data_IF_654015812185
#
_entry.id   IF_654015812185
#
_cell.length_a   1.000
_cell.length_b   1.000
_cell.length_c   1.000
_cell.angle_alpha   90.00
_cell.angle_beta   90.00
_cell.angle_gamma   90.00
#
_symmetry.space_group_name_H-M   'P 1'
#
loop_
_entity.id
_entity.type
_entity.pdbx_description
1 polymer ?
#
# COMPACT_ATOMS: atom_id res chain seq x y z
N UNK A 1 -26.85 38.13 8.69
CA UNK A 1 -27.30 37.19 9.38
C UNK A 1 -28.08 36.64 8.12
N UNK A 2 -29.41 37.39 7.45
CA UNK A 2 -30.20 37.10 6.45
C UNK A 2 -29.76 37.09 5.29
N UNK A 3 -28.32 37.73 4.84
CA UNK A 3 -27.93 37.55 3.92
C UNK A 3 -26.98 36.24 3.84
N UNK A 4 -26.43 35.98 5.25
CA UNK A 4 -26.16 34.80 5.30
C UNK A 4 -26.26 33.32 5.30
N UNK A 5 -27.48 33.73 5.80
CA UNK A 5 -28.33 32.35 5.35
C UNK A 5 -28.66 31.98 3.80
N UNK A 6 -28.60 33.28 3.13
CA UNK A 6 -29.04 33.12 1.89
C UNK A 6 -28.08 32.62 1.35
N UNK A 7 -26.83 32.51 1.87
CA UNK A 7 -25.63 32.31 1.08
C UNK A 7 -25.15 30.80 1.28
N UNK A 8 -25.43 30.62 2.90
CA UNK A 8 -24.85 29.55 3.75
C UNK A 8 -26.04 28.28 2.88
N UNK A 9 -27.07 28.68 2.78
CA UNK A 9 -28.33 27.54 2.85
C UNK A 9 -28.01 26.63 1.42
N UNK A 10 -27.62 27.11 0.26
CA UNK A 10 -27.13 26.76 -1.11
C UNK A 10 -25.80 25.71 -1.13
N UNK A 11 -25.11 26.52 -0.28
CA UNK A 11 -23.72 25.49 0.21
C UNK A 11 -23.57 24.54 1.06
N UNK A 12 -25.08 24.42 2.26
CA UNK A 12 -25.41 23.10 2.58
C UNK A 12 -25.75 21.93 1.74
N UNK A 13 -26.54 22.30 0.86
CA UNK A 13 -27.02 21.58 -0.29
C UNK A 13 -26.31 21.06 -1.10
N UNK A 14 -25.24 21.74 -1.57
CA UNK A 14 -23.99 21.26 -2.38
C UNK A 14 -23.07 20.46 -1.75
N UNK A 15 -22.83 20.58 -0.54
CA UNK A 15 -22.40 19.68 0.64
C UNK A 15 -23.14 18.75 0.67
N UNK A 16 -24.10 18.52 1.02
CA UNK A 16 -25.32 17.20 1.30
C UNK A 16 -25.17 16.81 -0.02
N UNK A 17 -25.37 16.89 -1.61
CA UNK A 17 -25.29 16.51 -2.49
C UNK A 17 -24.10 15.73 -2.57
N UNK A 18 -22.91 16.61 -2.58
CA UNK A 18 -21.13 15.99 -2.63
C UNK A 18 -21.12 14.52 -1.90
N UNK A 19 -21.12 14.71 -0.51
CA UNK A 19 -21.52 13.67 0.75
C UNK A 19 -22.07 12.18 -0.10
N UNK A 20 -23.31 12.65 -0.90
CA UNK A 20 -24.28 11.18 -1.06
C UNK A 20 -23.30 10.92 -2.55
N UNK A 21 -22.62 11.42 -3.24
CA UNK A 21 -22.07 11.06 -4.36
C UNK A 21 -20.76 10.23 -4.16
N UNK A 22 -20.20 10.95 -3.23
CA UNK A 22 -18.84 10.24 -2.76
C UNK A 22 -19.09 8.85 -1.88
N UNK A 23 -20.46 9.06 -1.19
CA UNK A 23 -21.18 7.52 -0.64
C UNK A 23 -21.18 6.46 -1.72
N UNK A 24 -21.66 6.95 -2.45
CA UNK A 24 -22.15 6.09 -3.79
C UNK A 24 -21.03 5.43 -4.76
N UNK A 25 -19.94 6.52 -4.80
CA UNK A 25 -18.61 5.85 -5.37
C UNK A 25 -17.93 4.95 -4.46
N UNK A 26 -17.53 5.28 -3.21
CA UNK A 26 -17.45 4.55 -1.90
C UNK A 26 -17.74 2.92 -2.16
N UNK A 27 -18.91 2.73 -2.15
CA UNK A 27 -19.97 2.12 -2.31
C UNK A 27 -19.51 0.85 -3.28
N UNK A 28 -19.09 1.89 -4.55
CA UNK A 28 -18.89 0.76 -5.49
C UNK A 28 -18.02 0.66 -5.70
N UNK A 29 -16.85 1.41 -5.32
CA UNK A 29 -15.30 0.93 -6.12
C UNK A 29 -15.09 -0.27 -4.40
N UNK A 30 -15.83 0.03 -2.97
CA UNK A 30 -15.54 -1.05 -2.64
C UNK A 30 -15.64 -2.71 -2.63
N UNK A 31 -17.33 -2.81 -3.55
CA UNK A 31 -17.34 -3.88 -4.82
C UNK A 31 -16.44 -4.44 -5.24
N UNK A 32 -16.07 -3.30 -6.13
CA UNK A 32 -15.04 -3.77 -6.85
C UNK A 32 -13.70 -4.56 -6.39
N UNK A 33 -13.16 -3.97 -5.28
CA UNK A 33 -11.98 -4.19 -4.69
C UNK A 33 -12.30 -5.36 -4.00
N UNK A 34 -13.35 -5.85 -3.42
CA UNK A 34 -13.40 -7.45 -2.85
C UNK A 34 -14.06 -7.83 -3.74
N UNK A 35 -14.43 -7.90 -5.15
CA UNK A 35 -14.18 -9.13 -6.52
C UNK A 35 -12.84 -8.88 -6.90
N UNK A 36 -11.58 -8.17 -6.46
CA UNK A 36 -10.68 -8.28 -6.92
C UNK A 36 -10.14 -8.67 -5.78
N UNK A 37 -10.07 -8.71 -4.64
CA UNK A 37 -9.56 -9.60 -3.18
C UNK A 37 -9.70 -11.20 -3.41
N UNK A 38 -11.03 -11.42 -3.71
CA UNK A 38 -10.85 -12.52 -4.17
C UNK A 38 -10.48 -12.99 -5.30
N UNK A 39 -10.12 -12.38 -6.53
CA UNK A 39 -9.47 -12.80 -7.80
C UNK A 39 -8.17 -12.89 -7.39
N UNK A 40 -7.51 -12.07 -6.60
CA UNK A 40 -5.52 -12.27 -5.97
C UNK A 40 -5.44 -13.38 -4.63
N UNK A 41 -6.56 -13.77 -4.10
CA UNK A 41 -6.83 -14.62 -3.20
C UNK A 41 -6.90 -16.29 -3.90
N UNK A 42 -7.15 -16.08 -5.00
CA UNK A 42 -7.55 -16.91 -6.00
C UNK A 42 -6.07 -17.66 -6.92
N UNK A 43 -5.92 -16.68 -7.08
CA UNK A 43 -4.67 -16.71 -7.84
C UNK A 43 -3.45 -16.70 -6.71
N UNK A 44 -2.91 -16.69 -5.68
CA UNK A 44 -2.18 -16.48 -4.16
C UNK A 44 -2.44 -18.12 -4.80
N UNK A 45 -3.42 -18.37 -4.20
CA UNK A 45 -3.68 -20.22 -4.03
C UNK A 45 -3.02 -20.94 -5.20
N UNK A 46 -3.06 -20.37 -6.72
CA UNK A 46 -2.41 -21.22 -7.97
C UNK A 46 -1.15 -20.96 -7.62
N UNK A 47 -0.45 -19.98 -7.13
CA UNK A 47 0.76 -20.05 -7.39
C UNK A 47 1.66 -20.29 -6.26
N UNK A 48 0.91 -20.44 -4.63
CA UNK A 48 1.30 -21.70 -3.51
C UNK A 48 1.16 -23.21 -4.47
N UNK A 49 0.10 -23.41 -4.93
CA UNK A 49 0.18 -24.97 -5.19
C UNK A 49 1.06 -25.12 -6.17
N UNK A 50 1.42 -24.35 -7.26
CA UNK A 50 2.56 -24.43 -8.55
C UNK A 50 3.90 -24.21 -7.58
N UNK A 51 4.38 -23.65 -6.67
CA UNK A 51 5.06 -23.48 -6.17
C UNK A 51 5.41 -25.03 -5.31
N UNK A 52 4.76 -25.21 -4.61
CA UNK A 52 4.53 -26.63 -4.04
C UNK A 52 5.43 -27.42 -5.08
N UNK A 53 4.43 -27.91 -5.95
CA UNK A 53 4.77 -28.83 -7.17
C UNK A 53 6.33 -28.80 -7.19
N UNK A 54 7.07 -27.16 -7.87
CA UNK A 54 7.72 -26.88 -8.60
C UNK A 54 9.04 -27.45 -7.57
N UNK A 55 9.01 -27.44 -5.81
CA UNK A 55 9.89 -27.99 -4.74
C UNK A 55 9.67 -29.16 -4.95
N UNK A 56 8.48 -29.55 -4.53
CA UNK A 56 8.09 -31.48 -4.73
C UNK A 56 9.39 -31.83 -6.21
N UNK A 57 9.09 -31.18 -6.94
CA UNK A 57 10.36 -31.48 -8.32
C UNK A 57 11.43 -31.49 -8.08
N UNK A 58 11.73 -30.37 -7.20
CA UNK A 58 13.37 -30.58 -7.16
C UNK A 58 13.60 -31.03 -5.70
N UNK A 59 12.93 -31.30 -4.66
CA UNK A 59 13.64 -32.34 -3.76
C UNK A 59 14.14 -33.28 -4.10
N UNK A 60 12.86 -34.21 -5.08
CA UNK A 60 12.83 -35.42 -5.84
C UNK A 60 14.32 -35.68 -6.84
N UNK A 61 14.40 -34.62 -7.77
CA UNK A 61 15.86 -34.09 -8.46
C UNK A 61 16.95 -34.24 -7.54
N UNK A 62 16.94 -33.35 -6.58
CA UNK A 62 17.78 -33.56 -5.77
C UNK A 62 18.52 -34.42 -4.97
N UNK A 63 17.21 -35.66 -4.01
CA UNK A 63 17.28 -36.66 -3.93
C UNK A 63 18.25 -37.52 -4.15
N UNK A 64 17.53 -37.27 -5.83
CA UNK A 64 18.43 -38.81 -6.65
C UNK A 64 19.90 -38.40 -6.50
N UNK A 65 20.16 -36.70 -6.89
CA UNK A 65 21.60 -36.28 -7.05
C UNK A 65 22.58 -36.88 -6.00
N UNK A 66 21.69 -36.86 -4.44
CA UNK A 66 22.62 -37.34 -3.73
C UNK A 66 22.60 -38.82 -3.58
N UNK A 67 22.40 -39.43 -4.03
CA UNK A 67 22.65 -40.82 -4.65
C UNK A 67 24.01 -41.27 -4.95
N UNK A 68 24.40 -40.16 -5.40
CA UNK A 68 25.18 -40.51 -6.64
C UNK A 68 26.63 -39.24 -5.85
N UNK A 69 26.41 -38.03 -6.07
CA UNK A 69 27.08 -36.84 -5.29
C UNK A 69 28.14 -37.28 -4.15
N UNK A 70 27.46 -37.78 -2.73
CA UNK A 70 28.59 -38.51 -1.89
C UNK A 70 29.78 -38.95 -2.78
N UNK A 71 29.24 -40.16 -3.28
CA UNK A 71 30.42 -41.05 -4.11
C UNK A 71 31.50 -40.41 -4.90
N UNK A 72 31.06 -39.57 -5.96
CA UNK A 72 32.03 -38.85 -6.92
C UNK A 72 32.72 -37.85 -5.89
N UNK A 73 32.45 -36.97 -4.60
CA UNK A 73 33.05 -36.30 -4.05
C UNK A 73 33.98 -36.79 -3.56
N UNK A 74 33.88 -38.09 -2.69
CA UNK A 74 34.54 -39.21 -2.10
C UNK A 74 35.59 -39.19 -2.92
N UNK A 75 35.01 -39.79 -4.21
CA UNK A 75 36.52 -40.26 -5.25
C UNK A 75 36.90 -39.25 -5.65
N UNK A 76 36.36 -38.04 -6.22
CA UNK A 76 37.51 -36.61 -6.16
C UNK A 76 38.25 -36.00 -4.90
N UNK A 77 38.02 -36.44 -3.94
CA UNK A 77 38.55 -36.00 -2.52
C UNK A 77 39.78 -37.31 -2.51
N UNK A 78 39.83 -38.24 -2.67
CA UNK A 78 40.27 -39.24 -3.01
C UNK A 78 41.74 -39.14 -4.07
N UNK A 79 40.91 -38.59 -5.39
CA UNK A 79 41.86 -38.11 -6.28
C UNK A 79 43.31 -36.94 -6.35
N UNK A 80 42.54 -36.35 -5.34
CA UNK A 80 43.34 -34.99 -4.99
C UNK A 80 44.12 -35.30 -3.79
N UNK A 81 44.34 -36.25 -3.06
CA UNK A 81 44.99 -36.80 -2.55
C UNK A 81 46.54 -37.50 -2.99
N UNK A 82 46.10 -37.63 -4.33
CA UNK A 82 47.11 -38.45 -5.27
C UNK A 82 48.29 -37.31 -5.14
N UNK A 83 49.29 -37.45 -5.64
CA UNK A 83 50.93 -36.93 -5.43
C UNK A 83 51.34 -37.09 -7.10
N UNK A 84 52.13 -36.65 -7.77
CA UNK A 84 52.85 -36.58 -8.71
C UNK A 84 53.98 -37.71 -9.14
N UNK A 85 54.30 -38.16 -7.79
CA UNK A 85 55.05 -39.28 -7.71
C UNK A 85 54.50 -40.73 -7.84
N UNK A 86 53.38 -40.82 -7.24
CA UNK A 86 52.66 -41.74 -6.94
C UNK A 86 51.90 -42.44 -8.74
N UNK A 87 51.39 -41.22 -9.72
CA UNK A 87 51.31 -41.42 -10.72
C UNK A 87 52.83 -41.89 -11.69
N UNK A 88 53.91 -41.07 -11.57
CA UNK A 88 55.32 -41.70 -11.98
C UNK A 88 55.46 -43.11 -11.72
N UNK A 89 55.19 -43.82 -10.55
CA UNK A 89 55.54 -44.69 -10.10
C UNK A 89 54.65 -46.10 -11.16
N UNK A 90 53.08 -45.54 -11.34
CA UNK A 90 52.23 -46.60 -11.87
C UNK A 90 52.70 -46.58 -13.14
N UNK A 91 53.33 -45.76 -14.26
CA UNK A 91 53.74 -45.33 -15.68
C UNK A 91 55.27 -46.10 -15.33
N UNK A 92 56.32 -46.06 -14.55
CA UNK A 92 57.56 -46.70 -14.28
C UNK A 92 57.54 -48.51 -14.07
N UNK A 93 56.42 -48.75 -14.10
CA UNK A 93 56.01 -50.47 -14.47
C UNK A 93 56.23 -50.95 -15.51
N UNK A 94 57.33 -52.06 -15.94
CA UNK A 94 57.66 -52.58 -17.12
C UNK A 94 56.38 -53.80 -17.28
N UNK A 95 56.16 -54.44 -16.54
CA UNK A 95 54.67 -55.62 -16.15
C UNK A 95 54.19 -55.08 -15.45
N UNK A 96 52.80 -54.04 -15.71
CA UNK A 96 51.84 -53.89 -14.59
C UNK A 96 51.38 -55.62 -14.28
N UNK A 97 50.80 -55.21 -12.80
CA UNK A 97 49.70 -56.55 -12.39
C UNK A 97 48.16 -56.23 -12.96
N UNK A 98 47.52 -57.11 -13.36
CA UNK A 98 46.05 -57.09 -13.89
C UNK A 98 45.44 -56.00 -13.23
N UNK A 99 45.06 -56.02 -12.14
CA UNK A 99 44.34 -54.71 -11.63
C UNK A 99 44.87 -53.43 -12.07
N UNK A 100 46.32 -53.26 -12.13
CA UNK A 100 46.81 -51.68 -12.76
C UNK A 100 46.43 -51.59 -14.41
N UNK A 101 46.32 -52.69 -14.82
CA UNK A 101 46.24 -52.81 -16.50
C UNK A 101 44.95 -52.27 -16.88
N UNK A 102 44.18 -52.88 -15.91
CA UNK A 102 42.25 -52.43 -15.91
C UNK A 102 42.03 -51.24 -15.25
N UNK A 103 42.78 -50.74 -14.25
CA UNK A 103 42.30 -49.01 -14.24
C UNK A 103 42.70 -48.71 -15.21
N UNK A 104 43.76 -48.38 -15.52
CA UNK A 104 44.57 -47.42 -16.88
C UNK A 104 43.85 -47.72 -18.32
N UNK A 105 43.35 -48.83 -18.39
CA UNK A 105 42.65 -49.36 -19.76
C UNK A 105 40.98 -48.60 -19.42
N UNK A 106 40.10 -48.76 -18.35
CA UNK A 106 38.89 -48.12 -18.07
C UNK A 106 39.22 -46.29 -18.00
N UNK A 107 40.22 -45.83 -17.39
CA UNK A 107 40.96 -44.70 -17.75
C UNK A 107 40.87 -44.20 -19.34
N UNK A 108 41.33 -44.88 -19.99
CA UNK A 108 41.55 -44.81 -21.22
C UNK A 108 40.09 -44.86 -21.98
N UNK A 109 39.31 -45.60 -21.64
CA UNK A 109 37.71 -45.55 -22.48
C UNK A 109 37.08 -44.37 -22.10
N UNK A 110 37.57 -44.05 -20.58
CA UNK A 110 36.61 -42.60 -20.43
C UNK A 110 37.06 -41.19 -21.26
N UNK A 111 38.27 -41.74 -21.30
CA UNK A 111 39.31 -40.54 -22.35
C UNK A 111 38.67 -40.58 -23.32
N UNK A 112 38.12 -41.62 -23.94
CA UNK A 112 38.02 -41.54 -25.40
C UNK A 112 39.17 -42.16 -26.16
N UNK A 113 40.72 -42.60 -25.60
CA UNK A 113 41.73 -42.94 -26.09
C UNK A 113 42.03 -44.51 -26.92
N UNK A 114 41.74 -44.10 -28.20
CA UNK A 114 42.09 -45.26 -29.36
C UNK A 114 42.88 -46.64 -28.44
N UNK A 115 42.48 -47.69 -28.71
CA UNK A 115 43.54 -48.71 -28.10
C UNK A 115 44.36 -49.09 -29.57
N UNK A 116 45.57 -49.66 -28.98
CA UNK A 116 46.18 -50.12 -29.88
C UNK A 116 46.26 -51.79 -30.52
N UNK A 117 46.15 -52.14 -31.43
CA UNK A 117 46.18 -53.74 -31.41
C UNK A 117 46.91 -54.33 -32.06
N UNK A 118 47.08 -55.06 -30.55
CA UNK A 118 48.45 -56.21 -30.92
C UNK A 118 48.26 -57.67 -31.40
N UNK A 119 49.09 -58.19 -31.77
CA UNK A 119 48.82 -59.36 -32.47
C UNK A 119 48.69 -60.98 -30.50
N UNK A 120 47.42 -60.80 -30.51
CA UNK A 120 47.14 -62.07 -29.60
C UNK A 120 48.14 -62.96 -29.25
N UNK A 121 47.42 -63.83 -28.40
CA UNK A 121 48.05 -65.69 -27.83
C UNK A 121 47.95 -66.34 -28.97
N UNK A 122 47.35 -66.46 -30.16
CA UNK A 122 46.49 -67.45 -31.05
C UNK A 122 47.10 -66.56 -32.20
N UNK A 123 47.77 -67.22 -33.55
CA UNK A 123 48.04 -67.19 -34.90
C UNK A 123 46.61 -66.66 -35.33
N UNK A 124 46.55 -65.55 -35.74
CA UNK A 124 45.46 -64.02 -36.03
C UNK A 124 44.19 -63.71 -35.08
N UNK A 125 44.57 -63.55 -33.95
CA UNK A 125 43.76 -63.26 -33.31
C UNK A 125 44.31 -61.74 -32.99
N UNK A 126 43.17 -60.31 -33.05
CA UNK A 126 44.05 -59.30 -32.94
C UNK A 126 43.47 -58.52 -31.20
N UNK A 127 44.04 -58.47 -30.41
CA UNK A 127 43.78 -57.60 -29.12
C UNK A 127 44.30 -56.08 -28.81
N UNK A 128 43.12 -55.68 -28.28
CA UNK A 128 43.08 -54.26 -28.15
C UNK A 128 44.01 -53.65 -26.81
N UNK A 129 45.24 -53.33 -26.79
CA UNK A 129 45.79 -53.32 -25.75
C UNK A 129 45.85 -51.19 -25.65
N UNK A 130 45.18 -51.44 -24.44
CA UNK A 130 45.20 -50.30 -23.60
C UNK A 130 46.46 -49.52 -23.15
N UNK A 131 47.25 -50.50 -22.84
CA UNK A 131 48.38 -50.04 -21.43
C UNK A 131 49.50 -49.25 -22.42
N UNK A 132 50.12 -49.73 -23.56
CA UNK A 132 50.80 -48.87 -24.57
C UNK A 132 50.03 -47.12 -24.41
N UNK A 133 49.02 -46.89 -25.04
CA UNK A 133 48.45 -45.37 -24.89
C UNK A 133 48.32 -45.30 -23.33
N UNK A 134 47.82 -45.72 -22.71
CA UNK A 134 47.20 -45.09 -20.89
C UNK A 134 49.24 -44.73 -20.63
N UNK A 135 50.12 -45.67 -20.92
CA UNK A 135 51.06 -45.30 -20.38
C UNK A 135 51.84 -43.57 -21.33
N UNK A 136 51.21 -43.73 -22.09
CA UNK A 136 51.70 -42.58 -23.15
C UNK A 136 50.58 -41.29 -22.23
N UNK A 137 49.73 -41.53 -21.63
CA UNK A 137 48.06 -40.76 -21.36
C UNK A 137 48.95 -40.36 -19.41
N UNK A 138 49.99 -41.46 -19.24
CA UNK A 138 50.66 -40.91 -17.63
C UNK A 138 51.79 -40.63 -17.75
N UNK A 139 52.45 -39.70 -19.55
CA UNK A 139 53.63 -39.27 -19.03
C UNK A 139 53.78 -37.70 -18.74
N UNK A 140 52.82 -37.25 -18.47
CA UNK A 140 52.35 -36.06 -17.89
C UNK A 140 51.26 -35.90 -16.87
N UNK A 141 51.91 -35.97 -15.75
CA UNK A 141 51.07 -36.74 -14.24
C UNK A 141 50.45 -35.40 -13.80
N UNK A 142 51.12 -34.31 -13.90
CA UNK A 142 49.83 -32.96 -13.84
C UNK A 142 48.53 -33.00 -14.58
N UNK A 143 48.96 -32.82 -16.12
CA UNK A 143 48.04 -32.76 -16.97
C UNK A 143 47.49 -33.84 -16.92
N UNK A 144 47.58 -35.11 -16.47
CA UNK A 144 46.81 -36.58 -16.18
C UNK A 144 45.50 -36.08 -15.25
N UNK A 145 45.90 -35.87 -13.91
CA UNK A 145 45.40 -35.69 -12.80
C UNK A 145 44.44 -33.98 -13.20
N UNK A 146 45.04 -33.26 -13.40
CA UNK A 146 44.02 -32.10 -13.98
C UNK A 146 42.87 -32.61 -15.41
N UNK A 147 43.09 -33.03 -16.46
CA UNK A 147 42.40 -33.78 -17.16
C UNK A 147 41.20 -34.83 -16.11
N UNK A 148 41.27 -35.25 -15.18
CA UNK A 148 40.44 -36.24 -14.22
C UNK A 148 39.20 -35.11 -13.73
N UNK A 149 40.07 -34.12 -13.12
CA UNK A 149 39.30 -32.80 -12.36
C UNK A 149 38.43 -32.48 -12.80
N UNK A 150 38.76 -32.27 -14.04
CA UNK A 150 38.46 -31.32 -14.95
C UNK A 150 37.21 -31.53 -16.05
N UNK A 151 37.29 -33.16 -15.99
CA UNK A 151 36.37 -33.86 -16.58
C UNK A 151 34.91 -33.85 -16.93
N UNK A 152 34.33 -33.43 -17.90
CA UNK A 152 33.25 -33.25 -18.44
C UNK A 152 31.80 -34.59 -17.37
N UNK A 153 31.86 -34.45 -16.27
CA UNK A 153 31.01 -35.48 -15.90
C UNK A 153 29.66 -35.30 -16.36
N UNK A 154 28.82 -34.72 -16.91
CA UNK A 154 27.65 -33.88 -17.24
C UNK A 154 27.24 -34.43 -18.96
N UNK A 155 28.30 -34.73 -18.97
CA UNK A 155 28.54 -35.19 -20.93
C UNK A 155 29.30 -36.13 -21.20
N UNK A 156 28.94 -37.23 -20.64
CA UNK A 156 29.47 -38.56 -20.91
C UNK A 156 28.85 -39.38 -22.15
N UNK A 157 29.46 -39.84 -23.21
CA UNK A 157 28.86 -40.85 -24.11
C UNK A 157 28.26 -42.31 -24.19
N UNK A 158 27.13 -42.56 -24.07
CA UNK A 158 26.79 -44.04 -23.88
C UNK A 158 27.30 -44.70 -24.81
N UNK A 159 28.00 -44.36 -25.66
CA UNK A 159 29.48 -45.64 -26.30
C UNK A 159 30.41 -46.14 -24.90
N UNK A 160 30.65 -45.25 -24.23
CA UNK A 160 31.71 -45.30 -23.53
C UNK A 160 31.46 -45.87 -21.87
N UNK A 161 30.21 -45.48 -21.58
CA UNK A 161 29.62 -46.05 -20.77
C UNK A 161 29.38 -47.45 -20.86
N UNK A 162 28.86 -47.93 -21.65
CA UNK A 162 28.78 -49.57 -22.56
C UNK A 162 30.65 -50.32 -22.50
N UNK A 163 31.15 -49.49 -22.83
CA UNK A 163 32.68 -50.14 -22.88
C UNK A 163 33.20 -50.17 -21.91
N UNK A 164 32.71 -49.09 -20.39
CA UNK A 164 33.34 -49.48 -19.39
C UNK A 164 32.39 -50.44 -18.30
N UNK A 165 31.35 -51.21 -18.65
CA UNK A 165 30.35 -52.15 -18.05
C UNK A 165 30.98 -52.98 -17.69
N UNK A 166 31.68 -54.00 -18.29
CA UNK A 166 32.34 -55.42 -18.45
C UNK A 166 33.09 -54.74 -16.94
N UNK A 167 33.87 -53.98 -17.22
CA UNK A 167 34.88 -53.06 -15.97
C UNK A 167 34.76 -53.09 -14.65
N UNK A 168 33.35 -52.48 -14.71
CA UNK A 168 32.69 -52.56 -13.56
C UNK A 168 31.81 -53.72 -12.86
N UNK A 169 31.81 -54.67 -13.98
CA UNK A 169 30.91 -56.25 -13.51
C UNK A 169 31.68 -57.04 -12.76
N UNK A 170 33.24 -56.55 -12.85
CA UNK A 170 34.32 -57.47 -12.95
C UNK A 170 34.54 -57.43 -11.07
N UNK A 171 35.04 -58.37 -10.53
CA UNK A 171 35.73 -58.65 -9.37
C UNK A 171 36.77 -57.91 -8.82
N UNK A 172 37.68 -58.24 -10.23
CA UNK A 172 39.25 -57.78 -9.81
C UNK A 172 39.40 -55.97 -9.67
N UNK A 173 38.45 -55.41 -10.42
CA UNK A 173 38.29 -53.65 -10.78
C UNK A 173 37.27 -52.99 -9.26
N UNK A 174 37.44 -53.71 -8.29
CA UNK A 174 36.80 -53.31 -7.08
C UNK A 174 38.06 -52.70 -6.41
N UNK A 175 37.60 -51.23 -5.74
CA UNK A 175 38.62 -50.54 -5.24
C UNK A 175 39.08 -51.45 -3.94
N UNK A 176 38.80 -52.67 -3.28
CA UNK A 176 39.29 -53.36 -2.40
C UNK A 176 40.00 -53.92 -2.69
N UNK A 177 40.41 -54.89 -4.46
CA UNK A 177 40.85 -55.37 -4.55
C UNK A 177 42.22 -54.84 -5.40
N UNK A 178 42.31 -53.63 -6.05
CA UNK A 178 43.04 -52.79 -6.25
C UNK A 178 44.28 -52.24 -5.20
N UNK A 179 43.33 -52.12 -4.17
CA UNK A 179 44.28 -51.50 -2.86
C UNK A 179 45.37 -52.14 -2.54
N UNK A 180 45.21 -53.88 -2.75
CA UNK A 180 46.09 -54.40 -2.21
C UNK A 180 47.52 -54.64 -3.81
N UNK A 181 47.04 -53.96 -4.80
CA UNK A 181 47.77 -53.93 -5.71
C UNK A 181 48.83 -52.47 -6.33
N UNK A 182 47.63 -51.67 -5.36
CA UNK A 182 48.46 -49.93 -5.56
C UNK A 182 47.02 -49.38 -5.21
N UNK A 183 47.62 -48.12 -4.62
CA UNK A 183 46.77 -47.05 -3.35
C UNK A 183 46.80 -46.10 -4.41
N UNK A 184 47.73 -45.81 -5.54
CA UNK A 184 47.53 -44.86 -6.00
C UNK A 184 46.53 -45.03 -7.28
N UNK A 185 46.29 -46.39 -7.86
CA UNK A 185 45.31 -46.65 -8.96
C UNK A 185 44.18 -46.88 -7.96
N UNK A 186 43.64 -46.98 -7.05
CA UNK A 186 42.63 -47.63 -5.87
C UNK A 186 41.71 -46.28 -5.96
N UNK A 187 42.43 -44.73 -5.99
CA UNK A 187 41.41 -43.08 -6.22
C UNK A 187 41.19 -43.52 -7.51
N UNK A 188 41.72 -43.49 -8.36
CA UNK A 188 41.37 -43.79 -9.65
C UNK A 188 40.62 -44.68 -10.27
N UNK A 189 40.59 -45.69 -9.72
CA UNK A 189 39.27 -46.83 -9.96
C UNK A 189 38.22 -46.36 -9.27
N UNK A 190 38.06 -45.88 -8.14
CA UNK A 190 37.03 -45.09 -7.35
C UNK A 190 36.49 -44.24 -8.35
N UNK A 191 36.91 -43.41 -8.77
CA UNK A 191 36.82 -42.20 -9.33
C UNK A 191 35.54 -42.74 -10.99
N UNK A 192 36.71 -43.87 -11.59
CA UNK A 192 35.87 -44.81 -12.61
C UNK A 192 34.23 -44.56 -12.28
N UNK A 193 34.09 -45.85 -10.64
CA UNK A 193 32.99 -46.08 -10.77
C UNK A 193 32.29 -45.26 -10.52
N UNK A 194 32.59 -44.31 -10.03
CA UNK A 194 31.66 -43.02 -8.99
C UNK A 194 30.53 -41.71 -10.62
N UNK A 195 32.19 -41.89 -11.39
CA UNK A 195 31.65 -41.38 -12.93
C UNK A 195 30.81 -42.13 -13.65
N UNK A 196 30.71 -43.42 -13.61
CA UNK A 196 30.00 -44.56 -14.09
C UNK A 196 28.61 -44.39 -13.53
N UNK A 197 28.34 -44.46 -11.52
CA UNK A 197 27.32 -44.31 -11.05
C UNK A 197 26.23 -43.27 -11.71
N UNK A 198 27.25 -42.14 -11.15
CA UNK A 198 27.00 -40.51 -11.38
C UNK A 198 26.26 -40.31 -12.95
N UNK A 199 26.63 -40.94 -14.25
CA UNK A 199 26.04 -41.10 -15.75
C UNK A 199 24.34 -41.60 -15.09
N UNK A 200 23.86 -42.26 -15.00
CA UNK A 200 22.93 -43.06 -14.91
C UNK A 200 22.19 -42.45 -13.74
N UNK A 201 22.42 -41.65 -12.63
CA UNK A 201 21.79 -40.62 -11.70
C UNK A 201 21.33 -39.74 -12.39
N UNK A 202 22.11 -38.83 -12.96
CA UNK A 202 22.27 -37.74 -13.88
C UNK A 202 21.37 -37.77 -14.92
N UNK A 203 21.17 -38.81 -15.96
CA UNK A 203 20.23 -39.49 -16.70
C UNK A 203 19.01 -40.03 -16.59
N UNK A 204 19.08 -40.33 -15.01
CA UNK A 204 17.71 -39.71 -14.60
C UNK A 204 16.44 -38.73 -13.96
N UNK A 205 18.07 -37.63 -13.54
CA UNK A 205 17.76 -36.52 -12.96
C UNK A 205 17.68 -34.89 -13.98
N UNK A 206 18.08 -35.53 -15.46
CA UNK A 206 17.81 -34.58 -16.40
C UNK A 206 16.49 -34.75 -16.85
N UNK A 207 15.37 -35.39 -16.77
CA UNK A 207 14.04 -34.87 -17.13
C UNK A 207 13.14 -34.29 -16.33
N UNK A 208 14.13 -34.49 -15.16
CA UNK A 208 13.53 -33.85 -13.49
C UNK A 208 14.13 -32.35 -13.43
N UNK A 209 14.96 -32.07 -14.01
CA UNK A 209 15.75 -30.73 -14.11
C UNK A 209 14.73 -29.81 -15.38
N UNK A 210 14.31 -30.97 -16.44
CA UNK A 210 13.47 -30.20 -18.00
C UNK A 210 12.19 -29.66 -16.71
N UNK A 211 11.28 -30.86 -16.20
CA UNK A 211 10.31 -30.22 -15.83
C UNK A 211 10.39 -29.41 -14.14
N UNK A 212 11.42 -29.35 -13.91
CA UNK A 212 11.81 -28.34 -12.92
C UNK A 212 11.64 -26.37 -13.80
N UNK A 213 12.38 -26.70 -15.06
CA UNK A 213 12.81 -25.56 -15.28
C UNK A 213 11.11 -25.19 -15.76
N UNK A 214 10.54 -26.10 -16.55
CA UNK A 214 8.93 -25.82 -17.27
C UNK A 214 7.99 -25.13 -16.04
N UNK A 215 7.78 -26.30 -14.94
CA UNK A 215 7.22 -25.62 -13.53
C UNK A 215 7.88 -24.33 -12.86
N UNK A 216 8.80 -23.89 -13.29
CA UNK A 216 9.45 -22.87 -12.47
C UNK A 216 8.68 -21.33 -13.45
N UNK A 217 8.66 -21.56 -14.95
CA UNK A 217 8.51 -20.97 -15.95
C UNK A 217 7.05 -20.44 -16.04
N UNK A 218 6.25 -21.73 -15.58
CA UNK A 218 4.62 -21.92 -15.16
C UNK A 218 4.43 -20.65 -13.91
N UNK A 219 5.53 -20.74 -12.83
CA UNK A 219 5.58 -19.94 -11.60
C UNK A 219 5.59 -18.93 -11.82
N UNK A 220 7.08 -18.39 -12.42
CA UNK A 220 6.84 -17.10 -12.97
C UNK A 220 5.73 -16.24 -13.69
N UNK A 221 5.34 -16.86 -14.53
CA UNK A 221 4.28 -16.78 -15.15
C UNK A 221 3.13 -16.15 -14.26
N UNK A 222 2.66 -17.00 -13.36
CA UNK A 222 1.77 -16.88 -12.32
C UNK A 222 1.85 -15.90 -11.23
N UNK A 223 3.28 -15.39 -10.84
CA UNK A 223 3.62 -15.12 -10.14
C UNK A 223 3.69 -13.47 -10.49
N UNK A 224 3.86 -13.21 -11.73
CA UNK A 224 3.54 -12.28 -12.92
C UNK A 224 2.12 -11.60 -12.68
N UNK A 225 1.26 -12.56 -12.80
CA UNK A 225 -0.28 -12.33 -13.01
C UNK A 225 -0.54 -11.32 -11.58
N UNK A 226 0.03 -12.42 -10.05
CA UNK A 226 -0.29 -12.45 -8.81
C UNK A 226 0.08 -10.78 -8.73
N UNK A 227 1.06 -10.34 -9.02
CA UNK A 227 1.39 -8.77 -8.63
C UNK A 227 0.97 -8.03 -9.35
N UNK A 228 0.75 -8.23 -11.02
CA UNK A 228 -0.88 -7.57 -11.21
C UNK A 228 -1.57 -6.93 -10.79
N UNK A 229 -1.80 -8.06 -10.04
CA UNK A 229 -3.44 -8.49 -9.33
C UNK A 229 -3.29 -8.00 -8.15
N UNK A 230 -2.38 -7.95 -7.26
CA UNK A 230 -2.17 -7.18 -6.03
C UNK A 230 -1.72 -5.92 -6.28
N UNK A 231 -1.27 -4.86 -7.11
CA UNK A 231 -0.88 -4.07 -7.73
C UNK A 231 -2.11 -3.21 -7.68
N UNK A 232 -3.02 -3.69 -8.64
CA UNK A 232 -4.62 -3.33 -9.03
C UNK A 232 -5.37 -3.07 -7.71
N UNK A 233 -5.25 -4.36 -6.75
CA UNK A 233 -6.40 -4.34 -5.74
C UNK A 233 -5.71 -2.69 -4.46
N UNK A 234 -4.18 -2.53 -4.68
CA UNK A 234 -3.57 -1.57 -3.71
C UNK A 234 -4.25 -0.30 -4.39
N UNK A 235 -4.37 -0.09 -5.71
CA UNK A 235 -4.71 1.18 -6.52
C UNK A 235 -6.44 1.01 -5.74
N UNK A 236 -7.08 0.25 -6.00
CA UNK A 236 -8.43 0.50 -5.64
C UNK A 236 -8.54 1.08 -4.28
N UNK A 237 -8.00 0.04 -3.08
CA UNK A 237 -7.84 0.47 -1.91
C UNK A 237 -7.50 1.32 -1.32
N UNK A 238 -6.27 2.18 -2.05
CA UNK A 238 -5.93 3.23 -1.63
C UNK A 238 -6.48 4.62 -2.26
N UNK A 239 -7.57 4.55 -3.67
CA UNK A 239 -8.49 5.03 -4.33
C UNK A 239 -9.89 5.45 -3.14
N UNK A 240 -9.96 3.81 -2.15
CA UNK A 240 -11.01 3.99 -1.20
C UNK A 240 -10.57 4.82 0.22
N UNK A 241 -9.32 4.78 0.43
CA UNK A 241 -9.11 5.30 1.87
C UNK A 241 -9.08 7.21 0.99
N UNK A 242 -8.71 7.16 -0.15
CA UNK A 242 -8.83 8.46 -0.12
C UNK A 242 -10.20 9.52 -0.51
N UNK A 243 -11.28 8.70 -0.85
CA UNK A 243 -12.57 8.67 -1.07
C UNK A 243 -13.02 8.85 0.71
N UNK A 244 -12.99 7.90 0.83
CA UNK A 244 -13.36 7.83 2.97
C UNK A 244 -12.90 9.14 3.36
N UNK A 245 -11.41 9.53 3.20
CA UNK A 245 -11.03 10.42 3.83
C UNK A 245 -11.85 11.80 3.75
N UNK A 246 -12.24 12.23 2.09
CA UNK A 246 -13.29 13.23 1.51
C UNK A 246 -14.63 13.08 1.83
N UNK A 247 -14.90 12.04 2.44
CA UNK A 247 -16.10 11.75 3.18
C UNK A 247 -16.45 12.67 4.33
N UNK A 248 -15.61 11.88 5.16
CA UNK A 248 -15.28 12.29 6.17
C UNK A 248 -15.48 13.82 6.45
N UNK A 249 -14.37 14.62 5.55
CA UNK A 249 -14.09 16.01 5.60
C UNK A 249 -15.58 16.86 4.91
N UNK A 250 -16.02 16.16 3.96
CA UNK A 250 -17.72 16.79 3.38
C UNK A 250 -18.59 16.71 4.45
N UNK A 251 -18.30 15.37 5.16
CA UNK A 251 -19.52 15.28 6.51
C UNK A 251 -19.41 16.21 7.48
N UNK A 252 -18.14 16.53 8.19
CA UNK A 252 -17.85 17.41 8.94
C UNK A 252 -18.02 18.85 8.73
N UNK A 253 -17.59 19.52 7.11
CA UNK A 253 -18.32 20.83 7.04
C UNK A 253 -20.05 20.60 6.96
N UNK A 254 -20.83 19.65 6.31
CA UNK A 254 -21.60 19.80 5.94
C UNK A 254 -22.55 19.92 7.77
N UNK A 255 -22.33 19.44 8.61
CA UNK A 255 -22.24 19.26 10.19
C UNK A 255 -22.12 20.64 10.81
N UNK A 256 -21.02 21.16 10.15
CA UNK A 256 -20.86 22.85 10.72
C UNK A 256 -21.54 24.10 9.79
N UNK A 257 -22.06 23.51 8.76
CA UNK A 257 -22.94 24.38 8.09
C UNK A 257 -24.56 24.46 8.44
N UNK A 258 -24.54 23.13 9.21
CA UNK A 258 -25.74 22.92 9.55
C UNK A 258 -26.26 23.85 10.66
N UNK A 259 -25.19 23.51 11.92
CA UNK A 259 -25.24 24.12 12.84
C UNK A 259 -25.14 25.86 12.74
N UNK A 260 -24.84 26.41 12.28
CA UNK A 260 -24.26 27.37 11.69
C UNK A 260 -26.04 28.36 11.18
N UNK A 261 -26.09 27.76 10.29
CA UNK A 261 -27.61 27.82 9.74
C UNK A 261 -28.70 27.76 10.67
N UNK A 262 -28.42 26.69 11.77
CA UNK A 262 -29.82 26.52 13.06
C UNK A 262 -29.61 28.06 14.03
N UNK A 263 -28.14 28.25 14.34
CA UNK A 263 -27.58 29.24 15.12
C UNK A 263 -28.33 30.20 14.60
N UNK A 264 -28.13 30.67 12.84
CA UNK A 264 -28.81 32.40 12.54
C UNK A 264 -29.66 31.98 12.71
N UNK A 265 -30.66 31.08 11.99
CA UNK A 265 -32.30 31.25 12.12
C UNK A 265 -32.81 31.04 13.49
N UNK A 266 -32.20 30.68 14.62
CA UNK A 266 -32.34 30.62 16.02
C UNK A 266 -32.10 32.48 16.32
N UNK A 267 -30.95 33.06 15.58
CA UNK A 267 -30.99 34.49 16.01
C UNK A 267 -31.74 35.55 15.34
N UNK A 268 -32.25 34.91 14.26
CA UNK A 268 -32.92 36.05 13.39
C UNK A 268 -34.86 35.90 14.11
N UNK A 269 -35.05 34.88 14.33
CA UNK A 269 -36.60 34.41 14.43
C UNK A 269 -36.27 35.30 16.30
N UNK A 270 -35.37 35.36 17.24
CA UNK A 270 -35.30 36.34 18.20
C UNK A 270 -35.30 37.96 18.03
N UNK A 271 -34.60 37.82 16.64
CA UNK A 271 -34.20 39.61 16.65
C UNK A 271 -35.92 39.77 15.86
N UNK A 272 -36.11 39.02 15.21
CA UNK A 272 -37.50 39.43 14.45
C UNK A 272 -38.91 39.85 15.66
N UNK A 273 -38.82 38.73 16.51
CA UNK A 273 -39.69 39.05 17.89
C UNK A 273 -39.65 40.29 18.44
N UNK A 274 -38.29 40.78 18.89
CA UNK A 274 -37.68 41.91 19.11
C UNK A 274 -38.25 43.13 18.92
N UNK A 275 -37.90 42.90 17.36
CA UNK A 275 -38.39 44.09 16.63
C UNK A 275 -39.25 44.55 16.61
N UNK A 276 -40.81 43.40 16.23
CA UNK A 276 -41.75 43.29 16.36
C UNK A 276 -42.47 44.07 17.73
N UNK A 277 -42.10 42.98 18.76
CA UNK A 277 -42.32 43.87 20.34
C UNK A 277 -41.81 45.15 20.61
N UNK A 278 -40.95 45.58 20.30
CA UNK A 278 -40.39 46.58 20.23
C UNK A 278 -40.71 48.01 19.50
N UNK A 279 -41.55 47.66 18.28
CA UNK A 279 -42.19 48.11 17.28
C UNK A 279 -43.22 49.50 17.44
N UNK A 280 -44.19 49.00 18.72
CA UNK A 280 -45.00 49.66 19.73
C UNK A 280 -44.49 51.06 20.01
N UNK A 281 -43.33 50.47 21.16
CA UNK A 281 -42.36 51.56 21.72
C UNK A 281 -42.08 52.39 20.93
N UNK A 282 -41.05 52.22 20.00
CA UNK A 282 -40.24 52.84 18.85
C UNK A 282 -41.44 54.17 18.23
N UNK A 283 -42.67 53.71 17.80
CA UNK A 283 -43.67 54.22 17.69
C UNK A 283 -44.24 55.46 18.55
N UNK A 284 -44.39 55.63 20.01
CA UNK A 284 -44.57 56.13 21.25
C UNK A 284 -43.62 56.84 21.52
N UNK A 285 -42.06 56.61 21.15
CA UNK A 285 -40.96 57.59 21.38
C UNK A 285 -40.93 58.25 20.31
N UNK A 286 -41.10 58.02 19.10
CA UNK A 286 -41.38 59.21 17.64
C UNK A 286 -42.44 59.74 18.02
N UNK A 287 -44.03 59.65 18.72
CA UNK A 287 -45.46 60.50 19.02
C UNK A 287 -44.24 61.36 20.34
N UNK A 288 -43.53 60.60 21.35
CA UNK A 288 -43.40 61.70 22.18
C UNK A 288 -42.21 62.65 22.16
N UNK A 289 -41.16 62.40 20.74
CA UNK A 289 -40.36 63.51 20.41
C UNK A 289 -40.98 64.76 19.94
N UNK A 290 -42.30 63.95 18.86
CA UNK A 290 -43.02 64.91 18.43
C UNK A 290 -43.63 66.21 18.88
N UNK A 291 -44.33 65.21 20.03
CA UNK A 291 -44.97 65.87 20.84
C UNK A 291 -44.20 67.25 22.08
N UNK A 292 -43.05 66.87 22.60
CA UNK A 292 -42.14 67.69 22.97
C UNK A 292 -41.25 68.63 21.98
N UNK A 293 -41.39 68.77 20.97
CA UNK A 293 -40.75 69.75 20.20
C UNK A 293 -42.25 70.45 19.46
N UNK A 294 -43.38 70.38 19.75
CA UNK A 294 -44.09 71.31 19.46
C UNK A 294 -44.58 71.64 20.93
N UNK A 295 -44.17 71.02 22.17
CA UNK A 295 -44.33 71.72 23.15
C UNK A 295 -43.37 73.48 23.41
N UNK A 296 -42.21 72.10 22.83
CA UNK A 296 -40.86 73.78 23.23
C UNK A 296 -40.66 75.15 22.26
N UNK A 297 -41.50 74.80 21.21
CA UNK A 297 -41.90 75.61 20.30
C UNK A 297 -43.07 76.60 20.40
N UNK A 298 -44.20 76.16 21.69
CA UNK A 298 -45.52 76.61 22.46
C UNK A 298 -44.86 77.46 23.44
N UNK A 299 -44.37 77.44 24.44
CA UNK A 299 -44.02 76.71 25.84
C UNK A 299 -44.02 78.71 26.47
N UNK A 300 -43.06 78.92 25.47
CA UNK A 300 -42.86 80.68 25.70
C UNK A 300 -44.24 81.29 25.74
N UNK A 301 -45.28 81.18 24.56
CA UNK A 301 -46.60 81.60 24.99
C UNK A 301 -47.52 81.43 25.87
N UNK A 302 -47.36 80.33 26.56
CA UNK A 302 -47.99 79.35 27.14
C UNK A 302 -47.85 79.94 28.91
N UNK A 303 -46.56 79.78 29.01
CA UNK A 303 -46.05 80.42 30.16
C UNK A 303 -46.33 81.89 30.45
N UNK A 304 -46.39 82.73 29.58
CA UNK A 304 -46.87 84.20 29.69
C UNK A 304 -48.28 84.25 30.04
N UNK A 305 -49.17 83.45 29.17
CA UNK A 305 -50.35 83.14 29.35
C UNK A 305 -50.31 82.77 31.26
N UNK A 306 -49.84 81.72 31.77
CA UNK A 306 -50.21 81.42 32.69
C UNK A 306 -49.53 82.10 33.93
N UNK A 307 -48.41 82.72 33.61
CA UNK A 307 -48.23 83.87 34.78
C UNK A 307 -49.34 85.07 34.88
N UNK A 308 -49.61 85.54 33.55
CA UNK A 308 -51.13 86.85 33.51
C UNK A 308 -52.03 86.18 34.46
N UNK A 309 -52.03 84.70 34.31
CA UNK A 309 -53.23 84.18 34.84
C UNK A 309 -53.01 84.17 36.69
N UNK A 310 -51.92 84.37 36.97
CA UNK A 310 -51.38 83.80 38.19
C UNK A 310 -51.35 84.94 39.00
N UNK A 311 -50.87 85.88 38.18
CA UNK A 311 -50.62 87.00 38.87
C UNK A 311 -51.88 88.42 38.84
N UNK A 312 -52.95 88.20 38.13
CA UNK A 312 -53.81 89.09 38.04
C UNK A 312 -55.12 88.66 38.25
N UNK A 313 -55.16 86.95 37.92
CA UNK A 313 -56.98 86.42 37.60
C UNK A 313 -56.82 85.83 39.41
N UNK A 314 -56.56 85.87 40.16
CA UNK A 314 -56.68 85.42 41.51
C UNK A 314 -57.84 86.37 41.74
N UNK A 315 -58.25 87.38 42.24
CA UNK A 315 -59.76 87.91 42.88
C UNK A 315 -61.04 87.78 42.22
N UNK A 316 -60.47 87.86 40.59
CA UNK A 316 -61.96 87.73 39.83
C UNK A 316 -62.90 86.51 39.99
N UNK A 317 -64.17 86.27 39.57
CA UNK A 317 -64.82 85.08 39.47
C UNK A 317 -64.42 84.03 38.32
N UNK A 318 -65.01 82.62 38.86
CA UNK A 318 -64.51 81.92 37.46
C UNK A 318 -64.41 82.05 35.86
N UNK A 319 -66.62 82.64 35.52
CA UNK A 319 -66.80 82.89 34.10
C UNK A 319 -65.96 84.26 33.72
N UNK A 320 -65.18 85.18 34.49
CA UNK A 320 -64.59 86.05 34.15
C UNK A 320 -63.15 86.11 33.97
N UNK A 321 -62.66 85.12 34.78
CA UNK A 321 -61.23 84.08 34.61
C UNK A 321 -60.77 83.91 33.51
N UNK A 322 -62.04 83.10 32.76
CA UNK A 322 -62.32 82.30 31.44
C UNK A 322 -62.31 83.89 30.24
N UNK A 323 -63.24 84.47 30.29
CA UNK A 323 -63.01 85.03 29.31
C UNK A 323 -62.25 85.99 29.11
N UNK A 324 -61.55 86.68 30.48
CA UNK A 324 -60.02 87.50 30.37
C UNK A 324 -59.04 86.37 29.70
N UNK A 325 -59.03 84.94 30.19
CA UNK A 325 -57.90 84.51 29.30
C UNK A 325 -58.46 84.47 27.99
N UNK A 326 -59.10 83.89 27.22
CA UNK A 326 -59.81 84.04 25.75
C UNK A 326 -59.21 84.94 24.71
N UNK A 327 -59.48 86.08 25.42
CA UNK A 327 -58.93 87.56 25.11
C UNK A 327 -57.24 87.53 25.18
N UNK A 328 -56.90 87.30 25.99
CA UNK A 328 -55.33 87.18 26.00
C UNK A 328 -54.51 86.15 24.91
N UNK A 329 -55.32 85.26 24.93
CA UNK A 329 -55.20 83.54 24.20
C UNK A 329 -55.27 84.70 22.88
N UNK A 330 -56.13 85.09 22.21
CA UNK A 330 -56.67 86.11 20.63
C UNK A 330 -55.27 87.10 20.62
N UNK A 331 -54.92 88.08 21.65
CA UNK A 331 -53.91 88.97 21.52
C UNK A 331 -52.70 88.21 21.36
N UNK A 332 -52.10 87.35 21.82
CA UNK A 332 -51.30 86.42 21.20
C UNK A 332 -50.74 85.91 20.14
N UNK A 333 -51.90 85.20 19.96
CA UNK A 333 -52.14 84.89 18.08
C UNK A 333 -52.08 86.35 17.33
N UNK A 334 -52.65 87.29 17.59
CA UNK A 334 -52.67 88.42 16.58
C UNK A 334 -51.19 89.04 16.52
N UNK A 335 -50.76 89.03 17.80
CA UNK A 335 -49.31 89.68 17.94
C UNK A 335 -48.61 88.10 17.40
N UNK A 336 -48.38 87.12 16.89
CA UNK A 336 -47.86 85.44 16.25
C UNK A 336 -47.21 85.34 17.36
N UNK A 337 -47.10 85.22 18.52
CA UNK A 337 -46.18 84.66 19.47
C UNK A 337 -47.33 83.48 19.62
N UNK A 338 -46.17 82.15 19.44
CA UNK A 338 -46.59 80.63 19.21
C UNK A 338 -46.89 80.28 20.98
N UNK A 339 -48.19 79.88 20.91
CA UNK A 339 -48.54 79.18 21.88
C UNK A 339 -49.39 77.93 21.57
N UNK A 340 -50.08 76.91 22.63
CA UNK A 340 -51.11 75.84 22.36
C UNK A 340 -52.02 76.10 21.96
N UNK A 341 -53.36 75.01 21.28
CA UNK A 341 -54.06 75.23 20.52
C UNK A 341 -55.34 75.51 21.46
N UNK A 342 -55.45 75.11 22.75
CA UNK A 342 -55.83 75.19 24.09
C UNK A 342 -54.85 75.36 25.06
N UNK A 343 -54.43 76.53 25.65
CA UNK A 343 -53.44 76.98 26.52
C UNK A 343 -53.95 76.60 27.91
N UNK A 344 -53.82 75.96 28.76
CA UNK A 344 -54.02 75.81 29.81
C UNK A 344 -53.26 75.90 31.47
N UNK A 345 -53.25 76.31 32.53
CA UNK A 345 -52.84 76.39 33.05
C UNK A 345 -52.32 75.25 33.84
N UNK A 346 -53.24 74.27 34.03
CA UNK A 346 -53.15 72.78 34.45
C UNK A 346 -52.02 71.86 33.33
N UNK A 347 -52.33 71.83 32.37
CA UNK A 347 -51.95 71.41 31.15
C UNK A 347 -50.07 71.93 31.07
N UNK A 348 -49.88 73.29 31.43
CA UNK A 348 -48.55 74.07 31.30
C UNK A 348 -47.74 73.91 32.56
N UNK A 349 -48.78 74.06 33.62
CA UNK A 349 -47.72 73.88 35.33
C UNK A 349 -47.85 73.07 35.64
N UNK A 350 -49.52 72.32 35.51
CA UNK A 350 -49.58 70.94 36.65
C UNK A 350 -49.05 69.61 35.99
N UNK A 351 -48.60 69.19 37.24
CA UNK A 351 -48.05 67.93 36.94
C UNK A 351 -49.90 66.63 37.19
N UNK A 352 -49.66 66.13 36.03
CA UNK A 352 -51.33 65.28 36.69
C UNK A 352 -50.97 64.58 37.39
N UNK A 353 -50.18 63.69 37.79
CA UNK A 353 -49.71 62.93 39.33
C UNK A 353 -49.79 63.71 40.38
N UNK A 354 -49.30 64.79 41.00
CA UNK A 354 -49.81 65.69 41.90
C UNK A 354 -51.31 66.26 41.73
N UNK A 355 -51.50 66.67 40.74
CA UNK A 355 -53.38 67.43 40.88
C UNK A 355 -53.89 65.79 41.25
N UNK A 356 -53.64 64.76 40.95
CA UNK A 356 -54.68 63.43 40.90
C UNK A 356 -54.66 63.41 42.71
N UNK A 357 -53.31 63.33 43.36
CA UNK A 357 -53.19 63.06 44.96
C UNK A 357 -54.14 64.61 46.00
N UNK A 358 -54.50 65.42 45.04
CA UNK A 358 -55.02 66.99 45.69
C UNK A 358 -56.81 66.41 45.62
N UNK A 359 -57.16 65.73 44.30
CA UNK A 359 -58.57 65.35 44.50
C UNK A 359 -58.84 64.29 45.17
#
# INVERSE_FOLDING_TARGET
>A
MQEELEIMRPQLEDAAQETVITMQKIEKDTVVAEATRASVQAEEAKATEKARKAQEIADDAQKDLDEALPALDAALASLKSLNKNDVTEVRALQRPPLGVKLVIEAVCIMKGIKPKKVAGEKPGTRIDDYWEPGRGLLQDPGKFLEGLFKFDKDNIPDAVIKAIQPHIDNEEFQPAAIARVSKACTSICQWVRAMHKYHFVARGVEPKRQALQEAQEDLAETQKILDEAKARLSEVEEGIATLQAKYRDCVSKKEELEQKCDQCEQRLSRADKLITGLSDEKQRWQDTVLNLENLLVNVTGDLLLCAGFLAYLGPFTGQYRTALFEQWTKKLRELKVPCTQEPSLLGTLGDPVKIRSWQ
#
